data_IF_716053943669
#
_entry.id   IF_716053943669
#
_cell.length_a   1.000
_cell.length_b   1.000
_cell.length_c   1.000
_cell.angle_alpha   90.00
_cell.angle_beta   90.00
_cell.angle_gamma   90.00
#
_symmetry.space_group_name_H-M   'P 1'
#
loop_
_entity.id
_entity.type
_entity.pdbx_description
1 polymer ?
#
# COMPACT_ATOMS: atom_id res chain seq x y z
N UNK A 1 12.84 4.14 -5.82
CA UNK A 1 11.13 2.83 -5.42
C UNK A 1 11.38 2.60 -3.91
N UNK A 2 10.24 3.25 -3.57
CA UNK A 2 10.46 2.58 -1.40
C UNK A 2 9.74 1.75 -2.05
N UNK A 3 9.77 0.52 -0.96
CA UNK A 3 9.16 -0.47 -0.48
C UNK A 3 8.87 -0.54 0.89
N UNK A 4 7.35 -0.87 1.07
CA UNK A 4 6.86 -0.73 2.65
C UNK A 4 6.09 -2.23 2.80
N UNK A 5 6.66 -2.67 4.03
CA UNK A 5 6.38 -3.88 4.09
C UNK A 5 4.97 -3.36 5.36
N UNK A 6 4.16 -4.47 5.00
CA UNK A 6 2.54 -3.84 5.67
C UNK A 6 2.35 -4.90 6.80
N UNK A 7 2.36 -4.42 7.69
CA UNK A 7 2.17 -4.54 9.28
C UNK A 7 0.56 -4.73 9.42
N UNK A 8 0.47 -6.15 10.18
CA UNK A 8 -0.79 -6.70 11.07
C UNK A 8 -1.61 -5.32 11.21
N UNK A 9 -3.01 -4.67 10.67
CA UNK A 9 -3.81 -3.88 11.00
C UNK A 9 -3.17 -2.57 9.94
N UNK A 10 -2.49 -2.51 9.11
CA UNK A 10 -2.14 -1.29 8.53
C UNK A 10 -3.07 -1.65 7.06
N UNK A 11 -3.43 -0.68 6.58
CA UNK A 11 -4.62 -0.74 5.06
C UNK A 11 -3.60 0.75 4.47
N UNK A 12 -4.41 0.26 2.99
CA UNK A 12 -3.60 0.97 1.55
C UNK A 12 -3.44 2.25 2.22
N UNK A 13 -4.97 3.20 2.99
CA UNK A 13 -4.45 4.60 2.80
C UNK A 13 -4.02 4.90 3.92
N UNK A 14 -4.30 4.24 4.93
CA UNK A 14 -3.17 4.28 6.34
C UNK A 14 -1.97 4.59 6.07
N UNK A 15 -1.28 3.64 4.97
CA UNK A 15 0.15 3.50 4.20
C UNK A 15 0.18 4.48 3.48
N UNK A 16 -0.87 5.07 2.78
CA UNK A 16 -0.42 6.18 1.35
C UNK A 16 -0.58 7.58 1.86
N UNK A 17 -1.23 7.40 3.35
CA UNK A 17 -1.36 8.89 4.16
C UNK A 17 -0.07 9.23 4.34
N UNK A 18 0.39 7.97 5.32
CA UNK A 18 2.41 7.85 5.84
C UNK A 18 2.99 8.86 4.83
N UNK A 19 3.59 7.95 3.66
CA UNK A 19 4.16 8.39 2.55
C UNK A 19 3.54 9.52 1.52
N UNK A 20 2.26 10.57 1.68
CA UNK A 20 1.65 11.44 1.26
C UNK A 20 1.33 10.72 -0.51
N UNK A 21 1.36 9.85 -0.80
CA UNK A 21 0.77 9.18 -2.20
C UNK A 21 -0.29 8.78 -1.92
N UNK A 22 -0.95 8.90 -3.60
CA UNK A 22 -2.27 8.52 -3.47
C UNK A 22 -2.69 7.03 -3.41
N UNK A 23 -3.41 6.20 -2.80
CA UNK A 23 -3.82 5.10 -2.34
C UNK A 23 -3.87 4.26 -3.59
N UNK A 24 -4.35 4.89 -4.49
CA UNK A 24 -5.17 4.58 -6.54
C UNK A 24 -3.80 4.10 -6.93
N UNK A 25 -2.61 4.99 -6.64
CA UNK A 25 -0.96 5.21 -7.41
C UNK A 25 -0.88 4.14 -7.06
N UNK A 26 -0.64 3.74 -5.49
CA UNK A 26 -0.29 2.33 -4.86
C UNK A 26 -0.42 1.08 -5.20
N UNK A 27 -1.92 1.40 -5.31
CA UNK A 27 -2.82 0.09 -5.57
C UNK A 27 -2.15 -0.71 -7.29
N UNK A 28 -2.00 0.50 -8.04
CA UNK A 28 -1.97 0.69 -9.66
C UNK A 28 -0.48 -0.13 -9.87
N UNK A 29 0.72 0.88 -8.97
CA UNK A 29 1.99 -0.26 -8.96
C UNK A 29 2.11 -1.39 -8.08
N UNK A 30 1.25 -2.28 -7.66
CA UNK A 30 0.97 -3.52 -7.29
C UNK A 30 0.15 -3.85 -7.86
N UNK A 31 -0.62 -3.92 -8.50
CA UNK A 31 -1.35 -4.31 -9.71
C UNK A 31 -2.89 -5.06 -8.44
N UNK A 32 -3.04 -4.13 -7.40
CA UNK A 32 -4.11 -4.38 -6.45
C UNK A 32 -5.13 -3.42 -7.19
N UNK A 33 -6.70 -4.59 -7.09
CA UNK A 33 -7.90 -3.77 -7.61
C UNK A 33 -8.64 -3.49 -6.24
N UNK A 34 -8.46 -3.97 -5.08
CA UNK A 34 -9.11 -4.39 -4.15
C UNK A 34 -8.28 -3.05 -2.80
N UNK A 35 -8.45 -2.17 -2.65
CA UNK A 35 -7.63 -1.10 -1.92
C UNK A 35 -7.70 -1.82 -0.14
N UNK A 36 -9.07 -2.06 0.07
CA UNK A 36 -9.50 -2.47 1.39
C UNK A 36 -8.70 -3.99 1.67
N UNK A 37 -8.07 -5.24 0.47
CA UNK A 37 -8.19 -6.02 0.27
C UNK A 37 -6.24 -6.47 0.67
N UNK A 38 -5.42 -6.03 1.65
CA UNK A 38 -4.12 -5.58 1.38
C UNK A 38 -3.67 -6.80 2.56
N UNK A 39 -2.32 -7.79 2.27
CA UNK A 39 -2.37 -8.78 2.95
C UNK A 39 -0.77 -8.28 3.90
N UNK A 40 -0.95 -8.40 5.52
CA UNK A 40 -0.06 -7.75 5.95
C UNK A 40 1.13 -9.10 6.01
N UNK A 41 2.55 -8.52 6.01
CA UNK A 41 3.18 -9.79 5.80
C UNK A 41 4.41 -10.01 4.11
N UNK A 42 3.41 -8.26 3.59
CA UNK A 42 3.65 -8.02 2.29
C UNK A 42 4.55 -7.15 2.06
N UNK A 43 5.38 -6.81 0.80
CA UNK A 43 5.75 -5.53 0.30
C UNK A 43 5.07 -5.33 -0.44
N UNK A 44 4.62 -3.69 -0.47
CA UNK A 44 4.32 -3.13 -1.38
C UNK A 44 4.99 -1.74 -1.80
N UNK A 45 5.08 -1.71 -2.78
CA UNK A 45 6.02 -0.95 -3.81
C UNK A 45 4.88 0.44 -3.99
N UNK A 46 5.87 1.70 -2.89
CA UNK A 46 5.37 2.90 -2.93
C UNK A 46 5.98 3.88 -4.47
N UNK A 47 5.17 4.34 -5.04
CA UNK A 47 5.80 4.84 -6.45
C UNK A 47 6.16 6.40 -5.96
#
# INVERSE_FOLDING_TARGET
>A
RYQHYVSYGENLSSISAWYGVNPWAVAQANNLYNLHHIYAGTYLSIP
#
